data_IF_663033020289
#
_entry.id   IF_663033020289
#
_cell.length_a   1.000
_cell.length_b   1.000
_cell.length_c   1.000
_cell.angle_alpha   90.00
_cell.angle_beta   90.00
_cell.angle_gamma   90.00
#
_symmetry.space_group_name_H-M   'P 1'
#
loop_
_entity.id
_entity.type
_entity.pdbx_description
1 polymer ?
#
# COMPACT_ATOMS: atom_id res chain seq x y z
N UNK A 1 11.47 -7.18 -17.60
CA UNK A 1 10.05 -6.82 -17.91
C UNK A 1 9.34 -6.75 -16.59
N UNK A 2 8.41 -6.19 -17.27
CA UNK A 2 7.92 -5.66 -15.97
C UNK A 2 6.54 -6.35 -15.75
N UNK A 3 6.19 -7.39 -14.75
CA UNK A 3 5.18 -8.51 -14.42
C UNK A 3 3.62 -8.02 -13.74
N UNK A 4 2.50 -8.35 -14.11
CA UNK A 4 1.68 -7.97 -13.78
C UNK A 4 1.11 -7.91 -12.31
N UNK A 5 2.26 -8.77 -11.52
CA UNK A 5 2.78 -8.60 -10.27
C UNK A 5 3.39 -7.73 -9.82
N UNK A 6 4.03 -7.08 -10.78
CA UNK A 6 4.83 -6.04 -10.14
C UNK A 6 4.08 -4.21 -10.80
N UNK A 7 3.19 -4.44 -11.49
CA UNK A 7 2.27 -3.46 -11.84
C UNK A 7 1.68 -3.50 -10.52
N UNK A 8 0.84 -4.07 -10.26
CA UNK A 8 -0.58 -4.44 -8.98
C UNK A 8 0.12 -3.86 -7.99
N UNK A 9 1.11 -4.74 -7.19
CA UNK A 9 2.36 -3.92 -6.35
C UNK A 9 2.60 -2.32 -6.29
N UNK A 10 2.43 -1.95 -7.04
CA UNK A 10 2.72 -0.44 -6.85
C UNK A 10 1.03 0.44 -7.66
N UNK A 11 0.10 -0.16 -7.26
CA UNK A 11 -1.26 0.41 -7.72
C UNK A 11 -1.16 0.84 -6.45
N UNK A 12 -1.35 1.88 -6.82
CA UNK A 12 -2.19 3.07 -5.64
C UNK A 12 -3.58 2.87 -5.31
N UNK A 13 -4.45 3.40 -4.44
CA UNK A 13 -5.76 3.54 -4.04
C UNK A 13 -6.58 4.79 -5.31
N UNK A 14 -5.86 5.53 -5.52
CA UNK A 14 -6.33 6.82 -6.34
C UNK A 14 -5.88 6.53 -8.09
N UNK A 15 -5.16 5.38 -8.12
CA UNK A 15 -4.77 4.82 -9.46
C UNK A 15 -5.72 3.87 -9.79
N UNK A 16 -6.59 3.31 -8.92
CA UNK A 16 -7.35 2.51 -8.68
C UNK A 16 -8.69 3.06 -9.13
N UNK A 17 -9.00 4.13 -8.33
CA UNK A 17 -10.50 4.77 -8.85
C UNK A 17 -9.91 5.60 -9.91
N UNK A 18 -8.84 5.58 -10.56
CA UNK A 18 -9.09 6.53 -12.10
C UNK A 18 -9.36 5.18 -12.91
N UNK A 19 -8.72 4.31 -12.87
CA UNK A 19 -9.10 2.69 -13.72
C UNK A 19 -10.62 2.41 -13.83
N UNK A 20 -10.98 2.05 -12.92
CA UNK A 20 -12.46 2.38 -12.26
C UNK A 20 -13.46 3.40 -12.62
N UNK A 21 -12.84 4.58 -12.76
CA UNK A 21 -13.87 5.64 -13.77
C UNK A 21 -14.58 6.47 -12.18
N UNK A 22 -15.76 7.27 -12.87
CA UNK A 22 -16.07 7.92 -11.41
C UNK A 22 -17.04 7.31 -10.32
N UNK A 23 -17.05 5.98 -10.70
CA UNK A 23 -18.28 4.89 -9.62
C UNK A 23 -16.63 4.35 -8.49
N UNK A 24 -15.61 4.44 -9.18
CA UNK A 24 -14.39 3.78 -8.61
C UNK A 24 -14.33 3.77 -6.99
N UNK A 25 -14.45 4.99 -6.20
CA UNK A 25 -14.23 4.58 -5.01
C UNK A 25 -15.24 3.75 -4.18
N UNK A 26 -16.83 3.95 -4.70
CA UNK A 26 -17.70 3.48 -4.45
C UNK A 26 -17.91 1.84 -4.12
N UNK A 27 -17.76 1.63 -6.35
CA UNK A 27 -16.86 0.02 -6.08
C UNK A 27 -16.10 -0.40 -5.07
N UNK A 28 -15.47 0.35 -4.86
CA UNK A 28 -14.01 -0.69 -4.12
C UNK A 28 -14.62 -0.81 -2.66
N UNK A 29 -15.37 -0.07 -2.23
CA UNK A 29 -16.37 0.03 -0.93
C UNK A 29 -17.20 -0.93 -1.11
N UNK A 30 -17.60 -1.61 -2.16
CA UNK A 30 -19.13 -2.09 -1.83
C UNK A 30 -18.39 -3.31 -2.19
N UNK A 31 -17.01 -3.87 -2.82
CA UNK A 31 -16.19 -5.22 -2.90
C UNK A 31 -15.48 -5.30 -2.02
N UNK A 32 -15.60 -4.48 -0.69
CA UNK A 32 -15.18 -4.62 0.65
C UNK A 32 -15.97 -5.31 1.39
N UNK A 33 -17.77 -5.65 0.11
CA UNK A 33 -17.91 -6.81 1.59
C UNK A 33 -18.21 -7.92 0.95
N UNK A 34 -17.52 -8.22 -0.05
CA UNK A 34 -17.13 -9.49 0.03
C UNK A 34 -15.94 -10.52 0.54
N UNK A 35 -16.75 -11.11 1.14
CA UNK A 35 -15.92 -12.67 2.01
C UNK A 35 -15.01 -13.21 0.58
N UNK A 36 -13.39 -12.69 0.67
CA UNK A 36 -12.88 -13.61 -0.19
C UNK A 36 -11.89 -14.88 0.41
N UNK A 37 -11.72 -15.73 0.34
CA UNK A 37 -10.61 -16.63 0.89
C UNK A 37 -9.92 -17.03 -0.48
N UNK A 38 -8.33 -16.85 0.26
CA UNK A 38 -7.32 -16.53 -0.78
C UNK A 38 -7.24 -18.31 -1.14
N UNK A 39 -6.85 -18.90 -0.35
CA UNK A 39 -6.74 -20.19 -0.72
C UNK A 39 -7.17 -21.01 -2.08
N UNK A 40 -8.79 -20.55 -1.57
CA UNK A 40 -10.09 -21.32 -2.58
C UNK A 40 -10.48 -20.54 -4.09
N UNK A 41 -11.01 -19.45 -3.46
CA UNK A 41 -11.12 -18.21 -4.57
C UNK A 41 -10.07 -17.32 -5.51
N UNK A 42 -8.64 -17.53 -4.91
CA UNK A 42 -7.65 -16.53 -6.01
C UNK A 42 -6.81 -17.37 -6.57
N UNK A 43 -6.83 -16.81 -7.90
CA UNK A 43 -5.07 -17.44 -8.57
C UNK A 43 -4.24 -16.20 -8.82
N UNK A 44 -3.42 -15.88 -8.28
CA UNK A 44 -2.36 -14.96 -8.99
C UNK A 44 -1.07 -15.58 -9.49
N UNK A 45 -0.56 -15.19 -10.91
CA UNK A 45 0.54 -15.42 -11.12
C UNK A 45 1.09 -14.35 -12.25
N UNK A 46 2.28 -14.45 -12.49
CA UNK A 46 2.57 -13.07 -13.26
C UNK A 46 2.24 -12.32 -14.50
N UNK A 47 0.96 -13.02 -14.79
CA UNK A 47 0.88 -12.54 -16.00
C UNK A 47 -1.26 -11.98 -15.99
N UNK A 48 -1.06 -12.86 -15.09
CA UNK A 48 -3.10 -13.00 -14.57
C UNK A 48 -3.69 -13.26 -13.06
N UNK A 49 -4.22 -12.34 -13.07
CA UNK A 49 -5.36 -12.38 -11.90
C UNK A 49 -6.52 -12.74 -11.90
N UNK A 50 -7.05 -13.96 -11.01
CA UNK A 50 -8.44 -14.45 -11.30
C UNK A 50 -8.90 -14.43 -9.67
N UNK A 51 -10.19 -14.06 -9.55
CA UNK A 51 -11.05 -13.86 -8.55
C UNK A 51 -12.55 -14.59 -8.58
N UNK A 52 -12.27 -15.43 -8.16
CA UNK A 52 -13.77 -16.43 -8.42
C UNK A 52 -14.49 -16.33 -7.11
N UNK A 53 -15.83 -15.55 -7.39
CA UNK A 53 -16.92 -15.26 -6.84
C UNK A 53 -18.26 -15.94 -6.81
N UNK A 54 -18.88 -16.47 -6.20
CA UNK A 54 -19.63 -17.35 -6.36
C UNK A 54 -20.94 -17.30 -7.23
N UNK A 55 -21.10 -15.91 -8.05
CA UNK A 55 -21.95 -15.80 -9.18
C UNK A 55 -21.58 -15.16 -10.00
N UNK A 56 -19.81 -14.66 -10.23
CA UNK A 56 -18.82 -13.52 -10.91
C UNK A 56 -17.27 -14.51 -11.22
N UNK A 57 -16.99 -14.40 -11.75
CA UNK A 57 -15.80 -14.59 -12.26
C UNK A 57 -14.78 -13.25 -12.96
N UNK A 58 -13.97 -12.69 -11.88
CA UNK A 58 -13.38 -11.63 -12.37
C UNK A 58 -11.65 -11.98 -12.63
N UNK A 59 -11.23 -11.48 -13.89
CA UNK A 59 -9.99 -11.55 -14.35
C UNK A 59 -8.89 -10.34 -14.39
N UNK A 60 -8.12 -10.26 -14.30
CA UNK A 60 -7.36 -8.76 -14.00
C UNK A 60 -5.72 -9.29 -14.88
N UNK A 61 -5.57 -9.00 -16.16
CA UNK A 61 -4.04 -8.85 -16.78
C UNK A 61 -3.97 -7.91 -17.65
N UNK A 62 -2.93 -7.95 -18.22
CA UNK A 62 -1.80 -6.87 -18.79
C UNK A 62 -2.49 -7.05 -20.41
N UNK A 63 -2.57 -5.78 -20.94
CA UNK A 63 -2.83 -6.03 -22.27
C UNK A 63 -1.62 -6.07 -23.02
N UNK A 64 -1.13 -6.77 -24.20
CA UNK A 64 -0.05 -7.22 -24.77
C UNK A 64 0.37 -5.75 -26.09
N UNK A 65 -0.11 -4.66 -25.86
CA UNK A 65 0.09 -3.74 -26.83
C UNK A 65 1.08 -2.58 -25.38
N UNK A 66 2.28 -1.94 -26.24
CA UNK A 66 2.97 -0.77 -25.84
C UNK A 66 3.01 -0.53 -24.62
N UNK A 67 2.23 -0.19 -23.63
CA UNK A 67 2.00 0.35 -22.59
C UNK A 67 1.50 -0.06 -21.37
N UNK A 68 1.59 -1.48 -21.54
CA UNK A 68 1.53 -2.14 -20.15
C UNK A 68 0.21 -2.01 -18.91
N UNK A 69 -0.97 -1.69 -20.26
CA UNK A 69 -1.88 -1.12 -19.54
C UNK A 69 -2.73 -2.48 -18.82
N UNK A 70 -3.69 -2.43 -17.79
CA UNK A 70 -4.24 -3.29 -17.06
C UNK A 70 -5.99 -3.74 -17.89
N UNK A 71 -6.27 -4.53 -18.27
CA UNK A 71 -7.20 -4.77 -18.36
C UNK A 71 -8.17 -5.49 -17.25
N UNK A 72 -9.28 -5.77 -17.22
CA UNK A 72 -9.86 -6.58 -16.18
C UNK A 72 -11.47 -6.81 -16.85
N UNK A 73 -12.07 -7.75 -16.91
CA UNK A 73 -13.64 -8.17 -17.08
C UNK A 73 -14.25 -8.97 -15.56
N UNK A 74 -15.11 -8.28 -15.89
CA UNK A 74 -16.32 -9.74 -14.94
C UNK A 74 -17.14 -10.40 -15.92
N UNK A 75 -17.36 -11.67 -15.28
CA UNK A 75 -17.97 -12.98 -16.27
C UNK A 75 -19.73 -12.67 -16.56
N UNK A 76 -19.68 -11.79 -15.33
CA UNK A 76 -21.17 -11.60 -15.50
C UNK A 76 -21.97 -9.73 -15.96
N UNK A 77 -20.79 -9.09 -15.78
CA UNK A 77 -20.59 -7.52 -16.07
C UNK A 77 -20.14 -7.16 -17.42
N UNK A 78 -21.23 -6.18 -18.10
CA UNK A 78 -20.47 -5.36 -19.43
C UNK A 78 -19.36 -5.00 -18.87
N UNK A 79 -20.05 -3.96 -17.83
CA UNK A 79 -19.56 -2.90 -17.49
C UNK A 79 -18.17 -2.86 -15.86
N UNK A 80 -18.05 -2.15 -15.45
CA UNK A 80 -17.32 -1.91 -14.37
C UNK A 80 -18.12 -2.19 -13.44
N UNK A 81 -17.76 -2.94 -12.28
CA UNK A 81 -19.44 -3.57 -11.10
C UNK A 81 -18.93 -4.10 -9.75
N UNK A 82 -19.10 -4.08 -8.76
CA UNK A 82 -18.82 -4.34 -7.63
C UNK A 82 -17.95 -5.21 -7.57
N UNK A 83 -18.04 -6.54 -8.47
CA UNK A 83 -16.93 -7.86 -8.32
C UNK A 83 -15.45 -7.40 -9.06
N UNK A 84 -15.70 -6.13 -9.96
CA UNK A 84 -14.32 -5.42 -10.06
C UNK A 84 -13.34 -4.74 -9.03
N UNK A 85 -14.34 -3.95 -8.26
CA UNK A 85 -14.18 -3.42 -6.98
C UNK A 85 -13.81 -4.47 -5.86
N UNK A 86 -14.02 -5.72 -5.83
CA UNK A 86 -13.87 -6.29 -4.89
C UNK A 86 -12.83 -7.57 -4.93
N UNK A 87 -12.34 -7.23 -6.28
CA UNK A 87 -11.27 -7.27 -6.65
C UNK A 87 -9.87 -6.65 -6.25
N UNK A 88 -9.77 -4.98 -6.73
CA UNK A 88 -9.00 -4.35 -6.76
C UNK A 88 -9.16 -4.03 -4.89
N UNK A 89 -9.63 -4.31 -4.51
CA UNK A 89 -9.85 -4.00 -3.10
C UNK A 89 -9.26 -5.46 -2.36
N UNK A 90 -9.50 -6.27 -2.22
CA UNK A 90 -8.56 -7.40 -2.24
C UNK A 90 -6.69 -7.47 -2.60
N UNK A 91 -6.60 -7.41 -4.19
CA UNK A 91 -5.14 -6.63 -4.34
C UNK A 91 -4.44 -5.15 -3.46
N UNK A 92 -5.57 -4.72 -3.12
CA UNK A 92 -5.03 -3.56 -2.46
C UNK A 92 -4.71 -4.16 -0.79
N UNK A 93 -5.46 -4.52 -0.10
CA UNK A 93 -5.19 -5.98 1.20
C UNK A 93 -3.88 -6.35 0.83
N UNK A 94 -3.99 -7.13 -0.14
CA UNK A 94 -2.58 -8.39 -0.46
C UNK A 94 -1.25 -7.42 -0.57
N UNK A 95 -0.80 -6.42 -1.09
CA UNK A 95 -0.42 -5.53 -1.66
C UNK A 95 0.03 -4.50 -0.56
N UNK A 96 -0.82 -4.44 0.24
CA UNK A 96 -0.24 -3.38 1.45
C UNK A 96 -0.55 -4.12 3.05
N UNK A 97 -0.30 -5.51 2.64
CA UNK A 97 1.14 -6.17 3.49
C UNK A 97 2.33 -5.65 3.85
N UNK A 98 2.88 -4.56 2.81
CA UNK A 98 3.70 -3.70 2.75
C UNK A 98 4.17 -2.03 3.18
N UNK A 99 2.83 -2.11 3.89
CA UNK A 99 2.30 -0.34 4.08
C UNK A 99 3.59 0.10 4.89
N UNK A 100 4.54 0.06 5.37
CA UNK A 100 5.40 1.12 5.26
C UNK A 100 6.24 1.02 3.94
N UNK A 101 6.13 1.59 2.99
CA UNK A 101 6.90 1.77 1.60
C UNK A 101 8.28 1.31 1.92
N UNK A 102 8.80 0.67 0.83
CA UNK A 102 9.95 0.16 1.22
C UNK A 102 10.76 1.09 1.52
N UNK A 103 10.94 2.03 0.79
CA UNK A 103 11.56 3.57 1.16
C UNK A 103 11.10 4.27 2.73
N UNK A 104 10.41 4.37 3.21
CA UNK A 104 9.68 4.65 4.47
C UNK A 104 10.33 3.55 5.52
N UNK A 105 10.43 2.10 5.47
CA UNK A 105 11.08 1.12 5.96
C UNK A 105 12.62 1.34 6.10
N UNK A 106 13.24 1.89 4.92
CA UNK A 106 14.98 2.02 4.71
C UNK A 106 14.90 3.38 5.50
N UNK A 107 14.29 4.41 5.57
CA UNK A 107 14.15 5.81 6.14
C UNK A 107 14.01 5.43 8.02
N UNK A 108 13.05 4.29 8.01
CA UNK A 108 13.14 4.24 9.61
C UNK A 108 14.05 3.21 10.08
N UNK A 109 14.51 2.59 9.39
CA UNK A 109 15.65 1.80 9.83
C UNK A 109 16.88 2.13 10.06
N UNK A 110 17.59 3.41 9.13
CA UNK A 110 18.36 4.33 8.84
C UNK A 110 18.31 5.52 10.55
N UNK A 111 17.09 6.32 10.37
CA UNK A 111 16.43 6.89 11.73
C UNK A 111 17.10 5.91 13.07
N UNK A 112 16.78 4.79 12.91
CA UNK A 112 16.76 4.22 14.28
C UNK A 112 18.33 3.61 14.95
N UNK A 113 18.81 3.48 14.02
CA UNK A 113 20.27 3.41 13.53
C UNK A 113 20.82 4.14 14.23
N UNK A 114 20.54 5.73 13.54
CA UNK A 114 21.31 6.60 14.14
C UNK A 114 21.04 7.32 15.40
N UNK A 115 20.11 7.49 15.56
CA UNK A 115 19.62 7.31 17.34
C UNK A 115 19.74 6.44 18.39
N UNK A 116 20.38 4.92 17.81
CA UNK A 116 20.44 4.31 18.93
C UNK A 116 21.96 3.77 19.22
N UNK A 117 22.89 4.76 18.12
CA UNK A 117 24.20 4.95 18.13
C UNK A 117 24.38 6.27 18.98
N UNK A 118 23.35 6.91 19.95
CA UNK A 118 23.72 7.49 20.71
C UNK A 118 22.62 7.85 21.77
N UNK A 119 21.86 5.94 22.13
CA UNK A 119 21.29 6.14 23.13
C UNK A 119 22.75 5.33 24.56
N UNK A 120 22.32 6.13 25.73
CA UNK A 120 22.84 6.21 26.96
C UNK A 120 21.89 4.80 27.64
N UNK A 121 22.11 3.36 28.28
CA UNK A 121 21.53 2.78 29.14
C UNK A 121 21.98 3.01 30.43
N UNK A 122 21.26 3.45 31.31
CA UNK A 122 21.78 3.39 32.75
C UNK A 122 22.01 2.22 33.61
N UNK A 123 22.13 1.80 34.49
CA UNK A 123 22.16 0.61 35.32
C UNK A 123 20.34 0.66 35.67
N UNK A 124 19.76 1.11 35.47
CA UNK A 124 18.44 0.62 35.82
C UNK A 124 17.28 0.60 34.49
N UNK A 125 18.49 0.71 33.36
CA UNK A 125 17.42 0.39 32.22
C UNK A 125 16.88 1.59 31.62
N UNK A 126 16.63 2.52 31.94
CA UNK A 126 16.84 3.96 31.94
C UNK A 126 17.32 4.12 30.42
N UNK A 127 16.78 4.92 28.80
CA UNK A 127 17.42 5.50 27.73
C UNK A 127 17.58 7.16 27.89
N UNK A 128 18.80 6.98 27.62
CA UNK A 128 18.76 8.48 27.56
C UNK A 128 19.70 8.56 26.27
N UNK A 129 19.26 9.96 25.50
CA UNK A 129 19.54 10.84 24.48
C UNK A 129 19.93 12.13 24.67
N UNK A 130 21.36 11.89 24.49
CA UNK A 130 22.36 12.94 24.37
C UNK A 130 22.69 13.15 22.83
N UNK A 131 22.20 14.29 22.69
CA UNK A 131 22.81 14.91 21.59
C UNK A 131 23.42 16.48 21.71
N UNK A 132 24.64 16.73 20.70
CA UNK A 132 25.19 17.87 20.70
C UNK A 132 25.16 19.07 19.71
N UNK A 133 24.54 20.65 20.19
CA UNK A 133 23.92 20.77 19.02
C UNK A 133 25.13 22.18 18.76
N UNK A 134 25.39 21.98 17.52
CA UNK A 134 26.47 23.41 17.75
C UNK A 134 25.79 24.90 17.76
N UNK A 135 24.83 25.28 18.35
CA UNK A 135 24.17 26.79 18.63
C UNK A 135 22.26 26.63 19.15
N UNK A 136 21.62 26.69 20.35
CA UNK A 136 20.55 27.02 20.28
C UNK A 136 19.69 27.38 19.13
N UNK A 137 19.39 27.86 18.20
CA UNK A 137 18.67 27.87 17.01
C UNK A 137 18.67 26.30 16.24
N UNK A 138 19.57 25.47 16.54
CA UNK A 138 19.05 24.47 15.80
C UNK A 138 18.64 23.26 16.77
N UNK A 139 18.18 23.87 18.04
CA UNK A 139 17.10 23.37 19.18
C UNK A 139 15.76 23.19 18.74
N UNK A 140 15.50 25.21 18.02
CA UNK A 140 13.95 25.26 18.07
C UNK A 140 13.32 24.73 16.44
N UNK A 141 14.60 24.18 15.63
CA UNK A 141 14.16 23.75 14.13
C UNK A 141 14.00 22.21 14.68
N UNK A 142 14.75 21.60 15.73
CA UNK A 142 14.77 19.83 15.85
C UNK A 142 13.20 19.95 16.27
N UNK A 143 12.70 20.91 17.22
CA UNK A 143 11.08 20.90 18.15
C UNK A 143 10.23 21.06 17.23
N UNK A 144 10.58 22.19 16.21
CA UNK A 144 9.59 22.07 15.17
C UNK A 144 9.32 21.20 14.57
N UNK A 145 10.54 20.46 13.92
CA UNK A 145 10.41 19.41 12.74
C UNK A 145 9.74 18.37 13.81
N UNK A 146 10.18 18.02 15.57
CA UNK A 146 9.38 17.01 15.82
C UNK A 146 7.84 17.25 16.29
N UNK A 147 7.32 18.19 16.35
CA UNK A 147 5.80 19.31 16.51
C UNK A 147 5.33 19.13 15.20
N UNK A 148 6.19 18.67 13.98
CA UNK A 148 5.21 18.67 12.89
C UNK A 148 4.91 17.23 12.91
N UNK A 149 6.05 16.23 13.07
CA UNK A 149 5.57 14.79 13.01
C UNK A 149 4.67 13.66 13.91
N UNK A 150 4.50 14.74 15.20
CA UNK A 150 3.58 14.67 16.18
C UNK A 150 2.21 14.90 15.76
N UNK A 151 2.04 16.05 14.63
CA UNK A 151 0.64 16.55 13.92
C UNK A 151 0.29 16.33 12.67
N UNK A 152 0.37 14.90 12.78
CA UNK A 152 -0.09 13.69 12.00
C UNK A 152 -0.71 13.10 12.46
N UNK A 153 -2.17 13.75 12.92
CA UNK A 153 -3.44 12.84 13.39
C UNK A 153 -4.11 13.93 12.95
N UNK A 154 -4.31 13.86 11.68
CA UNK A 154 -6.34 13.86 11.13
C UNK A 154 -6.20 13.24 9.96
#
# INVERSE_FOLDING_TARGET
MITLKDKLSHLTYIEVCKLLGDEGKNLIRQGGSFEINIDDQVVLNNDMFKLDLIEANVKIGMKPAKNMELNFKCSKCSQVCEHVGAAFNFLGAMFTQDEESEKVKQLTEGFKTRLSECLERDENGKITLKVTLPDESVLDNLAKSLARMMNIER
#
